data_IF_762038825812
#
_entry.id   IF_762038825812
#
_cell.length_a   1.000
_cell.length_b   1.000
_cell.length_c   1.000
_cell.angle_alpha   90.00
_cell.angle_beta   90.00
_cell.angle_gamma   90.00
#
_symmetry.space_group_name_H-M   'P 1'
#
loop_
_entity.id
_entity.type
_entity.pdbx_description
1 polymer ?
#
# COMPACT_ATOMS: atom_id res chain seq x y z
N UNK A 1 14.48 14.17 -5.05
CA UNK A 1 15.93 14.33 -6.11
C UNK A 1 15.92 13.80 -7.19
N UNK A 2 16.90 14.23 -8.36
CA UNK A 2 16.91 13.90 -9.40
C UNK A 2 18.29 14.16 -9.53
N UNK A 3 18.98 12.94 -10.22
CA UNK A 3 20.29 12.98 -10.78
C UNK A 3 20.30 13.00 -12.27
N UNK A 4 21.38 14.04 -12.47
CA UNK A 4 21.31 14.59 -14.10
C UNK A 4 22.21 13.70 -14.65
N UNK A 5 21.83 13.23 -15.82
CA UNK A 5 22.83 12.85 -16.56
C UNK A 5 24.53 12.97 -17.17
N UNK A 6 25.14 12.00 -17.24
CA UNK A 6 26.75 12.54 -16.69
C UNK A 6 27.04 12.28 -15.41
N UNK A 7 26.40 11.87 -14.39
CA UNK A 7 26.72 11.99 -13.10
C UNK A 7 26.80 10.30 -12.66
N UNK A 8 28.39 10.31 -11.81
CA UNK A 8 28.73 8.79 -12.00
C UNK A 8 29.32 8.96 -10.27
N UNK A 9 29.27 7.48 -9.73
CA UNK A 9 29.68 7.16 -8.31
C UNK A 9 29.55 7.87 -7.30
N UNK A 10 27.78 7.83 -7.28
CA UNK A 10 27.10 8.34 -6.51
C UNK A 10 26.40 7.91 -5.52
N UNK A 11 26.69 8.17 -4.04
CA UNK A 11 26.56 7.67 -2.84
C UNK A 11 25.41 8.62 -1.88
N UNK A 12 23.96 7.44 -2.04
CA UNK A 12 23.02 8.56 -1.37
C UNK A 12 23.01 7.29 -0.34
N UNK A 13 23.29 7.87 1.10
CA UNK A 13 23.32 7.38 2.31
C UNK A 13 22.07 7.85 3.64
N UNK A 14 21.39 7.18 3.79
CA UNK A 14 20.38 7.89 5.63
C UNK A 14 19.48 8.57 4.80
N UNK A 15 19.46 8.87 3.98
CA UNK A 15 18.51 9.83 3.18
C UNK A 15 16.87 9.49 4.06
N UNK A 16 16.01 10.67 4.54
CA UNK A 16 14.91 10.20 4.60
C UNK A 16 13.99 11.77 4.10
N UNK A 17 12.74 10.71 2.59
CA UNK A 17 12.49 12.00 1.89
C UNK A 17 10.52 12.15 2.39
N UNK A 18 9.94 13.24 2.91
CA UNK A 18 8.66 13.07 3.00
C UNK A 18 7.82 13.50 2.36
N UNK A 19 7.00 13.42 1.79
CA UNK A 19 6.05 13.54 0.57
C UNK A 19 6.76 14.04 -0.67
N UNK A 20 5.85 14.51 -1.47
CA UNK A 20 6.00 14.94 -2.69
C UNK A 20 5.82 13.75 -3.54
N UNK A 21 6.07 14.43 -5.31
CA UNK A 21 5.99 13.35 -6.55
C UNK A 21 6.45 12.29 -6.43
N UNK A 22 8.16 12.77 -6.43
CA UNK A 22 9.14 12.06 -6.60
C UNK A 22 10.35 11.65 -5.61
N UNK A 23 10.83 10.55 -5.27
CA UNK A 23 11.84 10.70 -4.02
C UNK A 23 13.19 10.35 -4.95
N UNK A 24 13.78 9.52 -5.31
CA UNK A 24 14.96 9.86 -6.32
C UNK A 24 14.93 9.38 -7.56
N UNK A 25 15.16 10.07 -8.21
CA UNK A 25 15.02 10.16 -10.07
C UNK A 25 16.49 9.78 -10.50
N UNK A 26 16.78 8.65 -10.98
CA UNK A 26 18.22 8.45 -11.71
C UNK A 26 17.94 7.92 -13.34
N UNK A 27 18.60 8.91 -14.36
CA UNK A 27 18.11 8.60 -15.51
C UNK A 27 19.45 7.81 -15.71
N UNK A 28 19.01 6.94 -16.85
CA UNK A 28 20.28 6.16 -18.04
C UNK A 28 21.53 6.35 -18.47
N UNK A 29 21.94 8.09 -18.37
CA UNK A 29 23.20 8.07 -18.37
C UNK A 29 23.74 8.38 -17.20
N UNK A 30 23.54 8.12 -15.85
CA UNK A 30 24.30 7.47 -14.64
C UNK A 30 24.76 6.69 -14.92
N UNK A 31 25.72 6.25 -14.23
CA UNK A 31 26.68 4.93 -13.61
C UNK A 31 26.96 5.10 -11.69
N UNK A 32 27.20 3.97 -11.36
CA UNK A 32 27.92 3.47 -10.17
C UNK A 32 26.71 4.18 -8.86
N UNK A 33 25.38 4.04 -9.04
CA UNK A 33 24.83 4.35 -8.09
C UNK A 33 24.17 3.38 -7.06
N UNK A 34 25.08 4.10 -5.91
CA UNK A 34 24.32 2.83 -4.90
C UNK A 34 23.44 4.11 -3.95
N UNK A 35 22.23 3.34 -3.47
CA UNK A 35 21.55 3.89 -2.28
C UNK A 35 21.42 2.95 -1.16
N UNK A 36 21.68 3.72 0.06
CA UNK A 36 21.86 2.81 1.39
C UNK A 36 20.53 3.59 2.40
N UNK A 37 19.89 2.51 2.88
CA UNK A 37 19.21 2.79 4.09
C UNK A 37 18.56 4.15 3.71
N UNK A 38 17.62 4.03 2.75
CA UNK A 38 16.84 5.29 2.25
C UNK A 38 15.38 4.92 3.00
N UNK A 39 15.17 6.10 3.66
CA UNK A 39 13.53 6.08 4.30
C UNK A 39 12.68 7.12 3.67
N UNK A 40 11.45 6.53 2.78
CA UNK A 40 10.58 7.56 1.97
C UNK A 40 9.18 7.26 2.59
N UNK A 41 8.11 8.47 2.96
CA UNK A 41 7.27 8.58 3.70
C UNK A 41 6.33 9.42 3.03
N UNK A 42 5.17 8.56 2.15
CA UNK A 42 4.41 9.49 1.41
C UNK A 42 4.70 10.10 -0.02
N UNK A 43 5.62 9.75 -0.26
CA UNK A 43 6.41 9.74 -1.83
C UNK A 43 5.53 8.92 -3.00
N UNK A 44 5.35 9.85 -3.71
CA UNK A 44 4.64 9.32 -5.07
C UNK A 44 4.91 8.12 -5.60
N UNK A 45 6.05 8.41 -5.96
CA UNK A 45 7.23 7.43 -6.66
C UNK A 45 8.61 7.64 -5.78
N UNK A 46 8.77 6.07 -5.13
CA UNK A 46 10.31 6.77 -4.38
C UNK A 46 11.40 6.59 -4.69
N UNK A 47 11.57 5.70 -5.68
CA UNK A 47 12.90 5.30 -6.46
C UNK A 47 12.08 5.20 -7.71
N UNK A 48 12.93 5.71 -8.90
CA UNK A 48 12.99 5.50 -10.16
C UNK A 48 14.29 5.39 -10.94
N UNK A 49 14.71 4.44 -11.22
CA UNK A 49 16.17 4.49 -11.61
C UNK A 49 15.74 3.75 -13.23
N UNK A 50 16.75 4.08 -14.05
CA UNK A 50 17.54 3.65 -15.43
C UNK A 50 18.79 3.60 -15.23
N UNK A 51 19.41 4.39 -14.14
CA UNK A 51 20.77 4.10 -14.05
C UNK A 51 21.21 2.68 -14.22
N UNK A 52 21.96 2.04 -15.43
CA UNK A 52 22.49 0.76 -14.86
C UNK A 52 23.50 0.21 -13.90
N UNK A 53 23.24 -1.26 -13.66
CA UNK A 53 23.97 -1.41 -12.69
C UNK A 53 23.48 -0.78 -11.04
N UNK A 54 22.50 0.02 -10.62
CA UNK A 54 22.30 0.41 -9.70
C UNK A 54 22.59 -0.46 -8.49
N UNK A 55 22.70 0.17 -7.49
CA UNK A 55 22.88 -1.15 -5.68
C UNK A 55 21.55 -0.50 -4.76
N UNK A 56 20.28 -0.79 -4.55
CA UNK A 56 19.87 -0.38 -3.36
C UNK A 56 20.22 -1.46 -2.16
N UNK A 57 20.64 -0.93 -1.24
CA UNK A 57 20.65 -1.72 -0.04
C UNK A 57 20.24 -1.11 1.31
N UNK A 58 19.13 -1.92 2.00
CA UNK A 58 18.76 -1.65 3.34
C UNK A 58 17.79 -0.13 3.17
N UNK A 59 16.49 -0.18 3.91
CA UNK A 59 15.32 1.02 4.01
C UNK A 59 14.10 0.85 4.12
N UNK A 60 14.17 1.48 3.78
CA UNK A 60 11.95 1.53 4.16
C UNK A 60 11.00 2.44 3.36
N UNK A 61 10.37 2.06 2.37
CA UNK A 61 9.21 2.76 1.88
C UNK A 61 7.84 2.93 2.24
N UNK A 62 7.50 3.82 3.19
CA UNK A 62 6.36 3.55 3.50
C UNK A 62 4.89 4.40 2.88
N UNK A 63 3.85 4.28 1.96
CA UNK A 63 2.90 4.55 1.42
C UNK A 63 3.48 4.86 -0.02
N UNK A 64 3.08 5.58 -0.67
CA UNK A 64 3.01 6.07 -2.34
C UNK A 64 2.47 5.22 -3.53
N UNK A 65 2.14 6.05 -4.52
CA UNK A 65 1.72 4.82 -5.62
C UNK A 65 3.05 3.69 -6.45
N UNK A 66 3.89 4.24 -6.52
CA UNK A 66 5.04 3.39 -6.78
C UNK A 66 6.41 3.11 -5.44
N UNK A 67 6.50 1.84 -5.09
CA UNK A 67 8.14 1.78 -4.95
C UNK A 67 9.20 2.15 -5.13
N UNK A 68 9.34 1.14 -5.89
CA UNK A 68 10.55 0.97 -6.42
C UNK A 68 10.38 0.66 -8.25
N UNK A 69 10.83 1.83 -9.20
CA UNK A 69 10.63 1.76 -10.69
C UNK A 69 12.16 1.36 -11.09
N UNK A 70 12.13 0.20 -11.45
CA UNK A 70 13.63 -0.28 -12.27
C UNK A 70 13.65 -0.31 -13.22
N UNK A 71 14.03 0.33 -14.46
CA UNK A 71 14.15 0.17 -15.55
C UNK A 71 15.55 -0.04 -16.34
N UNK A 72 16.43 -0.76 -15.56
CA UNK A 72 18.11 -0.96 -15.59
C UNK A 72 18.47 -2.14 -14.80
N UNK A 73 19.30 -2.69 -15.12
CA UNK A 73 19.98 -3.69 -14.28
C UNK A 73 20.07 -3.03 -13.00
N UNK A 74 19.45 -3.76 -12.34
CA UNK A 74 19.35 -3.09 -10.33
C UNK A 74 19.37 -4.30 -9.32
N UNK A 75 20.34 -3.84 -8.03
CA UNK A 75 20.24 -5.20 -7.56
C UNK A 75 19.66 -4.31 -5.94
N UNK A 76 18.44 -4.77 -5.46
CA UNK A 76 18.01 -4.51 -3.98
C UNK A 76 17.93 -4.94 -3.29
N UNK A 77 18.01 -5.18 -2.01
CA UNK A 77 18.58 -5.59 -1.27
C UNK A 77 18.08 -5.32 0.52
N UNK A 78 17.55 -5.73 1.32
CA UNK A 78 17.53 -5.97 2.40
C UNK A 78 15.97 -4.51 2.71
N UNK A 79 15.42 -4.11 1.73
CA UNK A 79 14.34 -3.22 1.08
C UNK A 79 12.79 -3.49 2.36
N UNK A 80 12.27 -2.86 2.74
CA UNK A 80 11.08 -3.18 3.08
C UNK A 80 10.10 -1.74 2.61
N UNK A 81 8.72 -2.21 1.58
CA UNK A 81 8.04 -1.41 1.05
C UNK A 81 6.39 -1.83 1.57
N UNK A 82 5.87 -0.51 1.99
CA UNK A 82 5.03 -1.25 2.78
C UNK A 82 3.45 0.05 3.03
N UNK A 83 2.60 -0.46 2.49
CA UNK A 83 1.68 0.25 1.20
C UNK A 83 1.76 1.02 0.25
N UNK A 84 2.72 1.27 -0.67
CA UNK A 84 2.90 1.45 -1.34
C UNK A 84 1.41 0.31 -2.22
N UNK A 85 0.75 1.16 -3.26
CA UNK A 85 -0.13 0.75 -4.65
C UNK A 85 0.46 0.02 -5.40
N UNK A 86 1.57 -0.05 -5.87
CA UNK A 86 2.25 -1.04 -6.66
C UNK A 86 3.89 -0.80 -6.35
N UNK A 87 4.40 -1.93 -5.29
CA UNK A 87 5.26 -2.38 -4.85
C UNK A 87 7.11 -2.62 -5.37
N UNK A 88 6.86 -3.29 -6.56
CA UNK A 88 7.88 -3.40 -7.22
C UNK A 88 7.70 -2.95 -8.57
N UNK A 89 8.36 -2.10 -9.55
CA UNK A 89 7.60 -1.94 -11.31
C UNK A 89 9.36 -2.59 -11.60
N UNK A 90 9.21 -3.63 -12.92
CA UNK A 90 10.73 -4.30 -13.39
C UNK A 90 10.16 -4.00 -14.79
N UNK A 91 11.27 -3.29 -15.60
CA UNK A 91 11.06 -3.12 -17.14
C UNK A 91 12.33 -3.14 -17.74
N UNK A 92 12.77 -4.09 -17.19
CA UNK A 92 14.39 -3.86 -18.06
C UNK A 92 15.02 -5.07 -18.78
N UNK A 93 15.68 -4.58 -20.02
CA UNK A 93 15.86 -6.54 -20.86
C UNK A 93 17.22 -6.89 -20.09
N UNK A 94 17.63 -6.14 -18.79
CA UNK A 94 18.83 -6.67 -17.96
C UNK A 94 18.45 -7.24 -16.90
N UNK A 95 19.37 -7.88 -16.06
CA UNK A 95 19.20 -8.86 -14.77
C UNK A 95 18.62 -7.73 -13.81
N UNK A 96 17.45 -7.72 -12.88
CA UNK A 96 17.52 -7.48 -11.50
C UNK A 96 17.10 -7.99 -11.39
N UNK A 97 17.78 -7.86 -9.89
CA UNK A 97 17.76 -8.85 -8.37
C UNK A 97 17.08 -8.22 -6.99
N UNK A 98 15.70 -8.28 -6.73
CA UNK A 98 15.73 -8.52 -5.16
C UNK A 98 15.86 -9.79 -4.40
N UNK A 99 16.56 -8.88 -2.99
CA UNK A 99 16.57 -9.88 -1.90
C UNK A 99 16.58 -9.63 -0.72
N UNK A 100 15.79 -10.70 -0.16
CA UNK A 100 15.81 -10.15 1.29
C UNK A 100 14.49 -8.90 1.05
N UNK A 101 13.85 -8.34 0.36
CA UNK A 101 12.45 -7.34 0.19
C UNK A 101 11.46 -8.24 0.73
N UNK A 102 10.81 -7.30 1.78
CA UNK A 102 9.69 -7.25 2.14
C UNK A 102 8.94 -6.34 1.47
N UNK A 103 7.57 -6.94 0.89
CA UNK A 103 6.53 -6.03 0.19
C UNK A 103 5.23 -6.36 0.80
N UNK A 104 4.96 -5.21 1.25
CA UNK A 104 3.40 -4.91 1.59
C UNK A 104 2.27 -4.19 0.95
N UNK A 105 2.21 -4.36 -0.59
CA UNK A 105 1.77 -3.37 -1.16
C UNK A 105 0.24 -3.55 -1.31
N UNK A 106 -0.30 -2.46 -1.61
CA UNK A 106 -2.20 -2.36 -1.46
C UNK A 106 -2.83 -3.00 -2.56
N UNK A 107 -2.38 -3.29 -3.64
CA UNK A 107 -3.10 -3.38 -5.06
C UNK A 107 -2.00 -4.36 -5.76
N UNK A 108 -0.96 -4.00 -6.53
CA UNK A 108 0.14 -4.59 -7.02
C UNK A 108 1.38 -4.96 -6.03
N UNK A 109 1.58 -6.42 -5.92
CA UNK A 109 3.34 -6.73 -5.16
C UNK A 109 4.57 -6.41 -6.59
N UNK A 110 4.28 -7.01 -7.13
CA UNK A 110 5.42 -7.45 -8.29
C UNK A 110 5.10 -7.37 -9.39
N UNK A 111 5.55 -6.05 -10.46
CA UNK A 111 4.94 -5.81 -11.92
C UNK A 111 6.15 -6.12 -12.58
N UNK A 112 6.16 -7.18 -13.31
CA UNK A 112 7.50 -7.66 -13.85
C UNK A 112 6.87 -7.44 -15.83
N UNK A 113 7.74 -6.78 -16.16
CA UNK A 113 7.18 -6.34 -17.88
C UNK A 113 7.84 -7.78 -18.64
N UNK A 114 7.02 -8.20 -19.56
CA UNK A 114 7.31 -9.32 -20.29
C UNK A 114 9.35 -9.52 -20.82
N UNK A 115 9.23 -9.87 -20.56
CA UNK A 115 11.36 -10.45 -21.60
C UNK A 115 12.30 -9.26 -19.97
N UNK A 116 11.80 -9.33 -19.09
CA UNK A 116 12.24 -9.07 -17.88
C UNK A 116 12.79 -9.70 -16.93
N UNK A 117 14.32 -9.98 -17.03
CA UNK A 117 14.88 -11.05 -16.20
C UNK A 117 15.07 -10.73 -14.53
N UNK A 118 14.38 -10.96 -13.90
CA UNK A 118 14.02 -10.44 -12.56
C UNK A 118 14.07 -11.65 -11.85
N UNK A 119 14.67 -11.69 -10.61
CA UNK A 119 15.11 -12.66 -10.00
C UNK A 119 14.95 -12.11 -8.26
N UNK A 120 13.96 -12.98 -7.83
CA UNK A 120 13.18 -12.81 -6.25
C UNK A 120 13.97 -13.78 -5.50
N UNK A 121 14.69 -13.41 -4.18
CA UNK A 121 15.48 -14.24 -3.22
C UNK A 121 15.01 -14.09 -2.07
N UNK A 122 14.66 -14.93 -1.29
CA UNK A 122 14.54 -14.55 0.35
C UNK A 122 13.70 -13.39 0.74
N UNK A 123 12.35 -13.88 -0.35
CA UNK A 123 11.52 -12.61 0.03
C UNK A 123 9.95 -12.61 0.68
N UNK A 124 9.40 -11.49 0.93
CA UNK A 124 8.05 -11.70 1.19
C UNK A 124 7.02 -10.66 0.25
N UNK A 125 6.03 -10.69 -0.52
CA UNK A 125 5.52 -10.35 -1.29
C UNK A 125 3.96 -10.25 -0.80
N UNK A 126 3.28 -9.38 -0.68
CA UNK A 126 2.08 -9.56 0.22
C UNK A 126 1.21 -8.63 -0.64
N UNK A 127 0.48 -8.83 -1.33
CA UNK A 127 -0.69 -7.94 -2.01
C UNK A 127 -1.94 -8.46 -2.61
N UNK A 128 -2.82 -7.31 -2.94
CA UNK A 128 -4.33 -7.97 -3.76
C UNK A 128 -3.98 -9.15 -4.83
N UNK A 129 -2.84 -8.79 -5.76
CA UNK A 129 -2.31 -9.00 -6.64
C UNK A 129 -0.76 -9.00 -6.50
N UNK A 130 -0.32 -10.34 -5.94
CA UNK A 130 1.16 -10.12 -5.58
C UNK A 130 1.82 -9.99 -6.27
N UNK A 131 1.70 -10.88 -8.07
CA UNK A 131 2.98 -10.49 -8.86
C UNK A 131 2.13 -10.86 -10.28
N UNK A 132 2.33 -9.77 -10.64
CA UNK A 132 1.85 -9.62 -12.26
C UNK A 132 3.59 -9.92 -13.17
N UNK A 133 3.56 -10.79 -14.06
CA UNK A 133 4.58 -11.32 -14.65
C UNK A 133 5.47 -12.60 -14.44
N UNK A 134 6.29 -12.83 -15.10
CA UNK A 134 7.48 -13.88 -14.76
C UNK A 134 8.38 -13.19 -14.28
N UNK A 135 9.27 -14.57 -13.20
CA UNK A 135 10.20 -14.21 -12.48
C UNK A 135 11.27 -15.36 -11.99
N UNK A 136 12.21 -15.54 -11.51
CA UNK A 136 12.80 -16.77 -11.42
C UNK A 136 13.27 -16.72 -9.85
N UNK A 137 12.03 -17.73 -8.79
CA UNK A 137 12.50 -17.45 -7.31
C UNK A 137 13.72 -18.60 -7.34
N UNK A 138 13.81 -17.63 -6.30
CA UNK A 138 15.54 -18.09 -5.36
C UNK A 138 15.09 -18.02 -3.68
N UNK A 139 15.66 -19.24 -2.99
CA UNK A 139 15.76 -19.46 -1.85
C UNK A 139 14.38 -19.73 -1.58
N UNK A 140 14.16 -19.48 0.08
CA UNK A 140 12.37 -19.03 0.15
C UNK A 140 11.94 -17.49 0.06
N UNK A 141 10.78 -17.82 -0.59
CA UNK A 141 10.03 -16.80 -0.93
C UNK A 141 8.64 -17.06 -1.12
N UNK A 142 7.70 -16.16 -0.35
CA UNK A 142 6.56 -15.87 0.90
C UNK A 142 5.22 -14.88 -0.18
N UNK A 143 4.68 -15.48 -0.92
CA UNK A 143 3.47 -14.78 -1.79
C UNK A 143 2.15 -14.85 -1.32
N UNK A 144 1.41 -14.21 -0.70
CA UNK A 144 0.49 -14.28 -0.51
C UNK A 144 -0.33 -12.97 -0.84
N UNK A 145 -1.69 -13.19 -0.52
CA UNK A 145 -2.53 -11.71 -0.14
C UNK A 145 -2.49 -11.05 0.97
N UNK A 146 -2.56 -9.86 0.96
CA UNK A 146 -2.64 -8.85 2.36
C UNK A 146 -3.57 -9.80 3.00
N UNK A 147 -2.72 -9.45 4.69
CA UNK A 147 -2.87 -10.07 5.92
C UNK A 147 -4.57 -9.43 6.23
N UNK A 148 -5.82 -10.00 5.88
CA UNK A 148 -7.16 -9.38 5.95
C UNK A 148 -7.47 -8.41 7.76
N UNK A 149 -7.68 -7.40 6.88
CA UNK A 149 -7.76 -6.83 8.55
C UNK A 149 -9.42 -7.40 9.04
N UNK A 150 -9.69 -8.51 9.62
CA UNK A 150 -10.70 -9.52 9.86
C UNK A 150 -11.55 -8.21 10.80
N UNK A 151 -10.93 -7.49 11.71
CA UNK A 151 -11.66 -6.81 12.99
C UNK A 151 -12.69 -5.95 11.98
N UNK A 152 -11.82 -4.92 10.95
CA UNK A 152 -12.76 -4.42 9.93
C UNK A 152 -14.20 -5.32 9.24
N UNK A 153 -14.04 -6.58 8.72
CA UNK A 153 -14.32 -7.53 8.10
C UNK A 153 -15.69 -7.65 8.97
N UNK A 154 -15.00 -8.00 10.37
CA UNK A 154 -16.61 -8.54 11.66
C UNK A 154 -17.10 -7.05 11.93
N UNK A 155 -17.02 -5.98 11.90
CA UNK A 155 -17.31 -5.00 12.55
C UNK A 155 -18.46 -4.11 11.38
N UNK A 156 -18.30 -4.33 10.50
CA UNK A 156 -19.53 -3.91 9.38
C UNK A 156 -21.00 -4.63 9.54
N UNK A 157 -20.33 -6.07 9.37
CA UNK A 157 -21.69 -7.06 10.05
C UNK A 157 -22.64 -6.68 11.05
N UNK A 158 -21.70 -6.23 11.87
CA UNK A 158 -22.09 -5.72 13.41
C UNK A 158 -22.85 -4.86 13.49
N UNK A 159 -22.32 -3.70 12.81
CA UNK A 159 -23.12 -2.60 12.72
C UNK A 159 -24.24 -2.30 12.03
N UNK A 160 -24.07 -2.96 10.69
CA UNK A 160 -25.19 -3.45 10.36
C UNK A 160 -26.42 -4.02 11.05
N UNK A 161 -26.03 -4.64 11.54
CA UNK A 161 -26.97 -5.55 12.37
C UNK A 161 -27.48 -4.75 13.82
N UNK A 162 -26.70 -3.61 13.95
CA UNK A 162 -27.29 -2.95 14.95
C UNK A 162 -27.88 -1.69 14.78
N UNK A 163 -27.83 -1.40 13.13
CA UNK A 163 -28.85 -0.76 12.69
C UNK A 163 -30.43 -1.16 12.55
N UNK A 164 -30.06 -2.55 12.08
CA UNK A 164 -31.33 -3.04 12.07
C UNK A 164 -32.43 -3.29 13.46
N UNK A 165 -31.57 -3.91 14.44
CA UNK A 165 -32.42 -4.13 15.50
C UNK A 165 -32.69 -2.57 15.90
N UNK A 166 -31.74 -1.58 15.96
CA UNK A 166 -32.46 -0.61 16.60
C UNK A 166 -34.02 0.25 15.56
N UNK A 167 -33.97 0.08 14.26
CA UNK A 167 -35.23 0.58 12.93
C UNK A 167 -36.21 -0.68 13.69
N UNK A 168 -36.34 -2.38 14.13
CA UNK A 168 -36.77 -2.81 14.83
C UNK A 168 -37.75 -2.35 16.49
N UNK A 169 -36.62 -1.89 16.87
CA UNK A 169 -36.91 -1.58 18.49
C UNK A 169 -37.73 -0.41 18.46
N UNK A 170 -37.76 0.80 17.08
CA UNK A 170 -38.55 1.88 17.34
C UNK A 170 -39.70 1.78 16.48
N UNK A 171 -39.74 0.69 15.20
CA UNK A 171 -40.87 0.35 14.66
C UNK A 171 -41.66 -0.32 15.83
N UNK A 172 -41.38 -0.62 16.36
CA UNK A 172 -42.69 -1.46 18.19
C UNK A 172 -42.85 -0.32 18.53
N UNK A 173 -41.80 0.54 19.21
CA UNK A 173 -42.29 1.41 20.30
C UNK A 173 -42.84 2.99 19.53
N UNK A 174 -43.13 2.69 18.54
CA UNK A 174 -44.14 3.72 17.82
C UNK A 174 -45.75 2.57 17.56
N UNK A 175 -45.53 1.43 17.74
CA UNK A 175 -46.75 0.99 17.58
C UNK A 175 -47.25 0.34 18.94
N UNK A 176 -46.87 0.99 19.97
CA UNK A 176 -47.02 0.71 21.32
C UNK A 176 -47.50 2.30 22.12
N UNK A 177 -46.85 3.32 21.93
CA UNK A 177 -47.09 4.08 22.41
C UNK A 177 -48.48 5.29 21.63
N UNK A 178 -49.19 4.98 21.16
CA UNK A 178 -50.20 5.30 20.67
C UNK A 178 -51.92 5.00 21.12
N UNK A 179 -52.06 5.13 22.31
CA UNK A 179 -53.33 5.60 22.86
C UNK A 179 -53.00 6.12 24.53
N UNK A 180 -52.89 7.42 24.63
CA UNK A 180 -53.32 8.12 25.76
C UNK A 180 -53.89 9.22 25.88
N UNK A 181 -55.30 8.79 24.72
CA UNK A 181 -56.44 10.14 24.96
C UNK A 181 -56.38 10.61 26.67
N UNK A 182 -56.15 11.56 26.95
CA UNK A 182 -56.66 12.31 27.77
C UNK A 182 -58.24 13.01 27.61
N UNK A 183 -58.66 12.42 27.96
CA UNK A 183 -60.35 13.39 28.08
C UNK A 183 -60.45 14.01 29.32
N UNK A 184 -60.47 14.73 29.44
CA UNK A 184 -60.68 16.08 30.42
C UNK A 184 -62.46 15.66 30.94
N UNK A 185 -62.81 15.37 32.14
CA UNK A 185 -64.25 15.29 32.52
C UNK A 185 -65.41 16.33 32.49
N UNK A 186 -65.77 16.39 31.80
CA UNK A 186 -67.31 17.37 31.60
C UNK A 186 -68.73 17.17 32.66
N UNK A 187 -69.03 18.40 33.05
CA UNK A 187 -70.34 18.44 33.51
C UNK A 187 -70.58 19.16 34.90
N UNK A 188 -70.96 19.82 35.32
CA UNK A 188 -72.45 20.75 35.28
C UNK A 188 -71.98 22.61 36.15
N UNK A 189 -72.86 23.22 34.57
CA UNK A 189 -73.48 24.20 35.00
C UNK A 189 -74.90 24.24 35.98
N UNK A 190 -75.26 24.36 37.43
CA UNK A 190 -76.22 24.80 37.95
C UNK A 190 -76.99 26.21 37.57
N UNK A 191 -78.12 26.33 37.30
CA UNK A 191 -78.78 27.91 37.42
C UNK A 191 -78.66 28.02 39.21
N UNK A 192 -79.17 29.76 39.57
CA UNK A 192 -79.34 29.97 40.55
C UNK A 192 -78.85 31.52 40.99
#
# INVERSE_FOLDING_TARGET
MRLERGSAHIQLTALQLDGGRDGIVASAGNSDLTITDLTTNNVEAAVRTSSPNAVINGGTINGGSTGLDLAAATTVSGMSINGASEGIRARSTEPIRAENVAVEATDLGLNVSPGTPFTLANSSVHALEAVRGIFTPEGTNNISLPPLNLLAAMGVPLILLAIVLEQVHTFRQRKVGGNKRRLPPAIPVGAG
#
